data_IF_624772372930
#
_entry.id   IF_624772372930
#
_cell.length_a   1.000
_cell.length_b   1.000
_cell.length_c   1.000
_cell.angle_alpha   90.00
_cell.angle_beta   90.00
_cell.angle_gamma   90.00
#
_symmetry.space_group_name_H-M   'P 1'
#
loop_
_entity.id
_entity.type
_entity.pdbx_description
1 polymer ?
#
# COMPACT_ATOMS: atom_id res chain seq x y z
N UNK A 1 -21.08 -27.29 3.17
CA UNK A 1 -20.96 -25.55 3.21
C UNK A 1 -19.54 -25.36 2.23
N UNK A 2 -19.83 -25.04 1.12
CA UNK A 2 -18.69 -24.66 0.45
C UNK A 2 -18.02 -23.44 0.67
N UNK A 3 -17.25 -22.88 1.19
CA UNK A 3 -16.53 -21.43 1.40
C UNK A 3 -16.18 -21.08 -0.06
N UNK A 4 -16.82 -19.93 -0.63
CA UNK A 4 -16.87 -19.61 -1.99
C UNK A 4 -15.08 -18.43 -1.57
N UNK A 5 -14.02 -18.52 -2.82
CA UNK A 5 -12.80 -17.75 -2.71
C UNK A 5 -13.32 -16.56 -2.55
N UNK A 6 -12.80 -15.84 -1.65
CA UNK A 6 -13.12 -14.03 -1.66
C UNK A 6 -12.28 -14.18 -2.58
N UNK A 7 -13.01 -13.06 -3.78
CA UNK A 7 -12.06 -12.30 -4.87
C UNK A 7 -11.78 -11.52 -4.64
N UNK A 8 -10.50 -11.79 -4.74
CA UNK A 8 -9.41 -10.87 -4.90
C UNK A 8 -9.66 -9.98 -6.02
N UNK A 9 -9.71 -8.57 -6.05
CA UNK A 9 -10.30 -7.84 -7.12
C UNK A 9 -8.34 -7.24 -7.63
N UNK A 10 -7.85 -7.78 -8.22
CA UNK A 10 -7.19 -7.24 -9.43
C UNK A 10 -7.20 -6.53 -10.68
N UNK A 11 -7.75 -5.48 -10.69
CA UNK A 11 -8.27 -4.50 -11.73
C UNK A 11 -7.40 -4.93 -13.12
N UNK A 12 -5.58 -5.51 -13.50
CA UNK A 12 -5.50 -6.29 -14.25
C UNK A 12 -6.25 -7.67 -14.72
N UNK A 13 -7.37 -7.68 -13.55
CA UNK A 13 -7.63 -9.84 -13.75
C UNK A 13 -9.28 -8.98 -14.49
N UNK A 14 -9.72 -7.92 -14.20
CA UNK A 14 -11.12 -7.70 -14.78
C UNK A 14 -11.48 -7.65 -16.19
N UNK A 15 -9.74 -7.88 -17.10
CA UNK A 15 -9.85 -7.22 -18.63
C UNK A 15 -9.28 -8.39 -19.39
N UNK A 16 -8.90 -9.51 -18.49
CA UNK A 16 -8.45 -10.69 -19.51
C UNK A 16 -9.76 -12.36 -19.09
N UNK A 17 -10.67 -12.32 -19.59
CA UNK A 17 -11.56 -13.16 -19.97
C UNK A 17 -11.36 -14.59 -20.09
N UNK A 18 -9.44 -14.93 -19.86
CA UNK A 18 -8.69 -16.17 -19.77
C UNK A 18 -8.35 -16.55 -18.93
N UNK A 19 -8.46 -18.11 -18.13
CA UNK A 19 -7.91 -18.68 -17.46
C UNK A 19 -6.65 -18.88 -17.51
N UNK A 20 -5.38 -17.91 -17.39
CA UNK A 20 -4.22 -17.68 -17.38
C UNK A 20 -4.11 -17.78 -15.86
N UNK A 21 -2.94 -19.11 -15.22
CA UNK A 21 -2.75 -18.49 -14.20
C UNK A 21 -1.96 -17.53 -14.34
N UNK A 22 -2.02 -16.35 -13.47
CA UNK A 22 -1.27 -15.18 -13.90
C UNK A 22 -0.36 -15.17 -12.35
N UNK A 23 0.99 -15.43 -12.70
CA UNK A 23 1.91 -15.18 -11.93
C UNK A 23 2.14 -13.35 -12.28
N UNK A 24 0.65 -12.70 -11.70
CA UNK A 24 1.38 -11.37 -11.90
C UNK A 24 1.97 -10.96 -10.41
N UNK A 25 2.74 -9.93 -10.54
CA UNK A 25 3.44 -9.05 -9.20
C UNK A 25 2.32 -8.25 -8.98
N UNK A 26 1.91 -8.81 -7.61
CA UNK A 26 0.55 -7.35 -7.03
C UNK A 26 1.33 -6.41 -6.28
N UNK A 27 1.08 -5.21 -7.07
CA UNK A 27 2.06 -3.96 -6.64
C UNK A 27 0.96 -3.04 -5.93
N UNK A 28 1.28 -2.70 -5.04
CA UNK A 28 0.66 -1.82 -3.71
C UNK A 28 0.03 -0.74 -4.49
N UNK A 29 0.89 0.37 -5.12
CA UNK A 29 0.67 1.53 -5.69
C UNK A 29 -0.94 0.99 -6.48
N UNK A 30 -1.11 -0.22 -7.92
CA UNK A 30 -2.43 -0.21 -8.25
C UNK A 30 -3.56 -0.24 -7.72
N UNK A 31 -3.17 -0.63 -6.44
CA UNK A 31 -4.73 -0.66 -4.94
C UNK A 31 -4.55 1.08 -4.86
N UNK A 32 -3.63 1.43 -4.25
CA UNK A 32 -3.86 2.82 -3.91
C UNK A 32 -4.22 3.89 -5.03
N UNK A 33 -4.06 3.81 -6.15
CA UNK A 33 -4.18 4.62 -7.21
C UNK A 33 -6.05 4.45 -7.46
N UNK A 34 -6.69 3.56 -7.18
CA UNK A 34 -8.22 2.83 -7.43
C UNK A 34 -8.72 3.50 -5.93
N UNK A 35 -8.46 3.85 -4.57
CA UNK A 35 -8.98 4.23 -3.14
C UNK A 35 -8.91 6.07 -3.46
N UNK A 36 -8.24 6.20 -4.47
CA UNK A 36 -8.13 7.50 -4.84
C UNK A 36 -9.05 8.44 -5.58
N UNK A 37 -9.55 7.77 -6.60
CA UNK A 37 -10.26 7.53 -7.72
C UNK A 37 -11.50 7.09 -6.89
N UNK A 38 -11.72 6.54 -6.19
CA UNK A 38 -13.05 6.02 -6.05
C UNK A 38 -13.53 7.29 -4.89
N UNK A 39 -12.28 7.78 -4.05
CA UNK A 39 -12.80 8.79 -3.07
C UNK A 39 -13.45 10.07 -3.92
N UNK A 40 -12.62 10.26 -5.26
CA UNK A 40 -12.95 11.43 -5.75
C UNK A 40 -14.17 11.23 -6.60
N UNK A 41 -15.15 9.97 -6.75
CA UNK A 41 -15.99 9.74 -7.60
C UNK A 41 -16.73 9.61 -6.23
N UNK A 42 -16.81 9.48 -4.86
CA UNK A 42 -17.97 9.57 -4.04
C UNK A 42 -17.89 10.97 -3.88
N UNK A 43 -17.09 11.98 -4.08
CA UNK A 43 -17.49 13.47 -3.67
C UNK A 43 -18.09 14.11 -4.90
N UNK A 44 -17.63 13.52 -6.21
CA UNK A 44 -18.73 14.29 -7.72
C UNK A 44 -19.49 13.52 -7.41
N UNK A 45 -19.80 12.40 -7.27
CA UNK A 45 -21.59 12.07 -7.27
C UNK A 45 -22.13 11.47 -6.31
N UNK A 46 -22.01 12.26 -5.00
CA UNK A 46 -22.47 11.61 -4.10
C UNK A 46 -22.89 9.88 -3.48
N UNK A 47 -22.38 9.63 -4.04
CA UNK A 47 -22.84 8.09 -3.67
C UNK A 47 -21.67 7.39 -2.79
N UNK A 48 -21.92 6.64 -1.80
CA UNK A 48 -21.50 5.65 -0.65
C UNK A 48 -20.87 4.53 -1.35
N UNK A 49 -21.66 4.05 -2.25
CA UNK A 49 -20.83 2.91 -2.86
C UNK A 49 -19.49 2.56 -3.55
N UNK A 50 -19.07 3.91 -3.85
CA UNK A 50 -17.86 4.21 -3.92
C UNK A 50 -16.83 4.02 -2.58
N UNK A 51 -16.94 4.63 -1.76
CA UNK A 51 -15.91 4.34 -0.39
C UNK A 51 -16.57 2.86 -0.06
N UNK A 52 -17.68 2.37 0.22
CA UNK A 52 -17.52 1.01 0.13
C UNK A 52 -16.69 0.16 -0.35
N UNK A 53 -16.92 0.42 -1.88
CA UNK A 53 -15.47 -0.51 -2.74
C UNK A 53 -14.83 -0.18 -2.30
N UNK A 54 -14.12 1.18 -2.49
CA UNK A 54 -12.72 1.35 -1.88
C UNK A 54 -12.06 0.66 -0.43
N UNK A 55 -13.31 0.71 0.50
CA UNK A 55 -12.76 0.24 1.81
C UNK A 55 -12.41 -1.27 1.58
N UNK A 56 -13.34 -1.69 0.86
CA UNK A 56 -12.93 -3.42 0.84
C UNK A 56 -11.99 -3.99 0.35
N UNK A 57 -11.35 -3.01 -0.96
CA UNK A 57 -10.44 -3.04 -1.82
C UNK A 57 -8.60 -2.78 -1.02
N UNK A 58 -9.01 -2.07 -0.11
CA UNK A 58 -7.97 -1.65 0.83
C UNK A 58 -7.61 -2.64 1.72
N UNK A 59 -8.87 -3.17 2.42
CA UNK A 59 -9.04 -4.34 3.33
C UNK A 59 -8.27 -5.30 2.75
N UNK A 60 -8.52 -5.66 1.64
CA UNK A 60 -7.72 -7.07 0.76
C UNK A 60 -6.73 -6.68 0.32
N UNK A 61 -6.48 -5.09 -0.12
CA UNK A 61 -4.84 -4.91 -0.38
C UNK A 61 -4.03 -5.13 0.97
N UNK A 62 -4.00 -4.92 2.09
CA UNK A 62 -3.74 -4.67 3.37
C UNK A 62 -3.57 -6.76 3.83
N UNK A 63 -4.25 -6.91 3.53
CA UNK A 63 -4.29 -8.77 4.03
C UNK A 63 -3.60 -9.40 3.13
N UNK A 64 -3.27 -8.82 1.49
CA UNK A 64 -2.29 -9.27 0.61
C UNK A 64 -0.80 -8.79 0.95
N UNK A 65 -0.68 -7.77 1.48
CA UNK A 65 0.55 -6.85 1.10
C UNK A 65 1.35 -6.47 2.24
N UNK A 66 0.49 -6.51 3.66
CA UNK A 66 1.15 -6.74 4.99
C UNK A 66 2.09 -7.75 4.95
N UNK A 67 2.78 -7.53 6.14
CA UNK A 67 3.78 -9.05 6.43
C UNK A 67 2.98 -9.44 7.49
N UNK A 68 2.89 -10.66 7.36
CA UNK A 68 1.88 -11.50 8.75
C UNK A 68 2.40 -11.09 10.10
N UNK A 69 3.73 -10.73 10.20
CA UNK A 69 4.05 -10.97 11.56
C UNK A 69 4.18 -9.42 11.88
N UNK A 70 4.25 -8.60 10.99
CA UNK A 70 4.66 -6.76 11.50
C UNK A 70 3.83 -5.96 11.42
N UNK A 71 2.46 -6.37 9.90
CA UNK A 71 1.97 -5.88 9.63
C UNK A 71 2.50 -4.23 8.72
N UNK A 72 4.00 -3.81 8.50
CA UNK A 72 4.63 -3.48 7.52
C UNK A 72 3.99 -3.96 6.15
N UNK A 73 3.26 -2.94 5.63
CA UNK A 73 3.19 -3.09 4.05
C UNK A 73 4.78 -3.36 2.94
N UNK A 74 4.48 -4.35 2.11
CA UNK A 74 5.62 -4.59 1.50
C UNK A 74 5.41 -4.82 0.00
N UNK A 75 6.44 -4.76 -0.52
CA UNK A 75 6.68 -5.34 -2.35
C UNK A 75 7.48 -6.72 -2.23
N UNK A 76 7.19 -7.83 -3.09
CA UNK A 76 7.95 -8.42 -3.23
C UNK A 76 9.40 -8.52 -3.63
N UNK A 77 9.33 -7.22 -4.23
CA UNK A 77 11.00 -7.18 -4.25
C UNK A 77 11.62 -6.73 -2.71
N UNK A 78 11.17 -6.08 -2.17
CA UNK A 78 11.52 -5.60 -0.91
C UNK A 78 13.01 -6.35 -0.34
N UNK A 79 12.06 -8.00 -0.09
CA UNK A 79 13.19 -8.95 0.67
C UNK A 79 14.34 -9.44 -0.14
N UNK A 80 14.56 -9.27 -0.96
CA UNK A 80 15.79 -9.71 -2.00
C UNK A 80 16.46 -8.59 -2.72
N UNK A 81 16.00 -7.02 -2.62
CA UNK A 81 16.70 -5.90 -3.09
C UNK A 81 16.99 -6.02 -4.45
N UNK A 82 15.52 -6.38 -4.82
CA UNK A 82 14.98 -6.45 -6.52
C UNK A 82 14.39 -5.11 -6.58
N UNK A 83 13.78 -4.30 -6.36
CA UNK A 83 12.84 -3.07 -6.64
C UNK A 83 13.38 -2.38 -7.32
N UNK A 84 13.23 -2.62 -9.33
CA UNK A 84 13.69 -0.96 -9.67
C UNK A 84 13.76 0.31 -9.14
N UNK A 85 14.04 1.29 -9.63
CA UNK A 85 13.71 2.80 -9.09
C UNK A 85 11.88 2.92 -9.77
N UNK A 86 11.27 2.92 -10.41
CA UNK A 86 9.55 2.78 -10.41
C UNK A 86 9.32 1.82 -8.98
N UNK A 87 9.34 0.64 -8.81
CA UNK A 87 8.85 -0.25 -7.63
C UNK A 87 8.85 0.26 -6.53
N UNK A 88 10.50 1.01 -5.75
CA UNK A 88 10.78 1.57 -4.94
C UNK A 88 9.61 2.56 -4.48
N UNK A 89 9.08 2.96 -5.53
CA UNK A 89 7.70 4.48 -5.33
C UNK A 89 6.44 3.62 -4.79
N UNK A 90 6.35 2.40 -4.97
CA UNK A 90 4.88 1.78 -5.26
C UNK A 90 4.31 1.65 -3.65
N UNK A 91 4.90 1.59 -2.28
CA UNK A 91 4.56 1.55 -1.34
C UNK A 91 3.65 2.91 -0.51
N UNK A 92 4.95 3.69 -1.09
CA UNK A 92 4.30 5.05 -0.63
C UNK A 92 2.91 5.87 -1.32
N UNK A 93 2.93 5.40 -2.71
CA UNK A 93 1.70 5.58 -3.02
C UNK A 93 0.29 5.47 -2.42
N UNK A 94 0.72 3.90 -2.33
CA UNK A 94 -0.49 3.06 -1.52
C UNK A 94 -0.79 3.73 -0.67
N UNK A 95 -0.08 4.30 1.29
CA UNK A 95 -0.25 4.23 2.02
C UNK A 95 -0.32 6.10 1.97
N UNK A 96 -0.06 7.20 0.69
CA UNK A 96 -0.78 8.01 1.04
C UNK A 96 -2.15 8.37 0.63
N UNK A 97 -2.74 7.07 -0.33
CA UNK A 97 -3.90 7.01 -1.22
C UNK A 97 -5.19 6.66 0.04
N UNK A 98 -4.03 5.64 1.17
CA UNK A 98 -4.98 4.28 1.80
C UNK A 98 -4.73 6.11 3.03
N UNK A 99 -4.81 6.65 3.24
CA UNK A 99 -4.72 8.05 4.06
C UNK A 99 -5.92 9.36 4.05
N UNK A 100 -5.84 8.83 2.42
CA UNK A 100 -7.16 9.69 1.44
C UNK A 100 -8.44 9.37 1.77
N UNK A 101 -8.33 8.20 1.69
CA UNK A 101 -9.09 6.82 2.09
C UNK A 101 -9.90 7.61 3.20
N UNK A 102 -8.54 6.86 4.57
CA UNK A 102 -8.92 7.22 5.95
C UNK A 102 -9.76 8.02 6.28
N UNK A 103 -9.16 9.26 5.52
CA UNK A 103 -10.83 11.01 5.74
C UNK A 103 -11.64 10.92 5.46
N UNK A 104 -11.86 10.21 4.60
CA UNK A 104 -13.30 9.91 4.15
C UNK A 104 -14.15 8.85 4.88
N UNK A 105 -13.43 7.97 4.77
CA UNK A 105 -14.30 6.46 5.45
C UNK A 105 -12.89 5.27 7.09
N UNK A 106 -13.08 6.37 7.79
CA UNK A 106 -12.64 6.15 8.73
C UNK A 106 -12.52 4.53 9.35
N UNK A 107 -11.15 4.10 9.47
CA UNK A 107 -11.25 2.84 9.69
C UNK A 107 -9.99 2.48 10.48
N UNK A 108 -10.00 1.77 11.69
CA UNK A 108 -8.66 1.28 12.65
C UNK A 108 -7.58 0.51 11.80
N UNK A 109 -8.30 -0.33 10.87
CA UNK A 109 -6.75 -1.13 10.45
C UNK A 109 -5.89 0.06 9.23
N UNK A 110 -6.87 0.79 8.85
CA UNK A 110 -6.10 1.10 7.83
C UNK A 110 -5.28 2.74 8.68
N UNK A 111 -5.58 3.26 10.09
CA UNK A 111 -4.85 4.01 10.96
C UNK A 111 -4.01 3.27 11.15
N UNK A 112 -3.79 2.07 11.88
CA UNK A 112 -3.04 0.92 12.35
C UNK A 112 -1.57 0.49 11.04
N UNK A 113 -2.17 0.65 9.69
CA UNK A 113 -1.14 0.04 8.80
C UNK A 113 -0.40 1.17 8.84
N UNK A 114 -1.22 2.18 8.64
CA UNK A 114 -0.19 3.54 7.86
C UNK A 114 1.00 4.06 9.63
N UNK A 115 0.30 4.37 10.70
CA UNK A 115 1.24 3.96 11.83
C UNK A 115 2.52 3.05 11.94
N UNK A 116 2.04 1.79 11.59
CA UNK A 116 3.01 0.21 11.81
C UNK A 116 4.20 0.62 10.98
N UNK A 117 3.77 0.75 9.65
CA UNK A 117 4.73 0.98 8.25
C UNK A 117 5.70 2.47 8.72
N UNK A 118 4.94 3.69 8.97
CA UNK A 118 5.77 5.01 9.56
C UNK A 118 6.89 4.39 10.68
N UNK A 119 6.08 3.74 11.76
CA UNK A 119 7.07 3.45 12.67
C UNK A 119 8.34 2.46 12.25
N UNK A 120 7.95 1.27 11.59
CA UNK A 120 8.56 0.23 11.06
C UNK A 120 10.20 1.43 9.97
N UNK A 121 9.28 2.12 9.24
CA UNK A 121 10.64 2.87 8.54
C UNK A 121 11.32 3.92 9.62
N UNK A 122 11.30 4.46 10.77
CA UNK A 122 11.45 5.25 11.41
C UNK A 122 12.54 4.44 12.37
N UNK A 123 11.98 3.41 12.99
CA UNK A 123 13.60 2.91 13.46
C UNK A 123 14.11 1.77 12.81
N UNK A 124 13.95 1.47 11.72
CA UNK A 124 14.49 0.13 11.13
C UNK A 124 15.29 0.32 9.44
N UNK A 125 14.24 1.71 9.09
CA UNK A 125 14.88 1.66 7.82
C UNK A 125 15.16 3.12 7.16
N UNK A 126 15.66 3.44 8.34
CA UNK A 126 16.63 4.78 8.69
C UNK A 126 17.79 4.43 8.83
N UNK A 127 18.98 5.57 8.22
CA UNK A 127 20.62 5.43 8.27
C UNK A 127 20.78 6.45 9.38
N UNK A 128 21.20 6.03 9.88
CA UNK A 128 21.96 6.82 11.50
C UNK A 128 22.38 8.03 11.57
N UNK A 129 23.22 8.16 10.45
CA UNK A 129 24.26 9.24 10.26
C UNK A 129 23.31 10.19 9.17
N UNK A 130 23.20 9.69 8.27
CA UNK A 130 22.28 10.70 7.26
C UNK A 130 20.58 11.00 7.35
N UNK A 131 20.21 9.87 8.34
CA UNK A 131 18.47 10.09 7.75
C UNK A 131 17.96 9.61 6.82
N UNK A 132 19.05 8.86 6.01
CA UNK A 132 18.17 8.57 4.78
C UNK A 132 17.22 7.48 5.07
N UNK A 133 16.36 7.20 4.04
CA UNK A 133 15.17 6.02 4.12
C UNK A 133 15.30 5.33 2.85
N UNK A 134 15.58 3.55 3.07
CA UNK A 134 15.77 2.75 2.19
C UNK A 134 14.48 2.41 1.51
N UNK A 135 14.70 1.10 1.02
CA UNK A 135 13.54 0.61 0.27
C UNK A 135 12.60 -0.57 0.82
N UNK A 136 13.63 -1.24 2.02
CA UNK A 136 12.83 -2.00 2.62
C UNK A 136 12.48 -1.56 4.05
N UNK A 137 11.23 -1.11 4.17
CA UNK A 137 11.09 -0.66 5.59
C UNK A 137 10.65 -1.53 6.89
N UNK A 138 10.99 -2.86 6.36
CA UNK A 138 11.58 -3.78 7.94
C UNK A 138 12.61 -3.38 7.91
N UNK A 139 13.61 -2.82 7.26
CA UNK A 139 15.36 -3.20 8.01
C UNK A 139 15.82 -4.14 7.10
N UNK A 140 17.39 -4.38 7.01
CA UNK A 140 17.90 -3.07 6.98
C UNK A 140 17.77 -2.57 6.35
N UNK A 141 18.77 -1.41 6.65
CA UNK A 141 18.75 0.08 5.36
C UNK A 141 19.07 -0.59 3.94
N UNK A 142 18.99 -0.76 2.91
CA UNK A 142 19.26 -0.66 1.75
C UNK A 142 19.17 -0.07 0.59
N UNK A 143 19.25 -0.13 -0.28
CA UNK A 143 18.94 0.95 -1.49
C UNK A 143 18.26 2.03 -0.87
N UNK A 144 19.24 3.17 -0.92
CA UNK A 144 18.63 4.36 -0.78
C UNK A 144 18.97 5.52 -1.82
N UNK A 145 18.29 6.05 -2.44
CA UNK A 145 17.91 7.08 -3.67
C UNK A 145 16.84 7.73 -3.75
N UNK A 146 16.37 9.06 -4.15
CA UNK A 146 15.40 10.04 -3.99
C UNK A 146 14.15 9.10 -4.09
N UNK A 147 13.61 8.05 -4.92
CA UNK A 147 12.65 7.10 -5.21
C UNK A 147 12.16 7.07 -3.88
N UNK A 148 13.23 6.17 -3.16
CA UNK A 148 13.04 4.97 -1.78
C UNK A 148 12.36 6.22 -0.49
N UNK A 149 13.77 7.39 -0.85
CA UNK A 149 13.21 8.61 0.09
C UNK A 149 11.60 9.04 0.58
N UNK A 150 11.25 9.41 -1.17
CA UNK A 150 10.12 9.94 -1.23
C UNK A 150 8.69 8.96 -0.79
N UNK A 151 9.31 7.58 -1.22
CA UNK A 151 8.00 6.60 -0.85
C UNK A 151 7.71 6.41 1.07
N UNK A 152 9.67 6.70 1.23
CA UNK A 152 9.22 6.33 2.84
C UNK A 152 8.67 7.72 3.48
N UNK A 153 8.58 8.69 2.91
CA UNK A 153 8.21 10.04 3.06
C UNK A 153 6.92 10.00 3.20
N UNK A 154 6.43 9.99 2.30
CA UNK A 154 4.68 9.31 2.12
C UNK A 154 4.25 9.10 3.21
N UNK A 155 4.91 7.74 3.43
CA UNK A 155 4.75 6.95 5.14
C UNK A 155 4.55 7.71 6.28
N UNK A 156 5.41 8.30 6.19
CA UNK A 156 6.08 9.35 7.41
C UNK A 156 4.81 10.29 7.60
N UNK A 157 4.61 11.14 5.79
CA UNK A 157 3.64 12.23 6.43
C UNK A 157 1.79 11.71 6.59
N UNK A 158 2.01 10.63 6.11
CA UNK A 158 0.63 10.04 6.05
C UNK A 158 -0.21 9.79 7.76
N UNK A 159 1.19 9.52 8.48
CA UNK A 159 0.70 8.90 9.77
C UNK A 159 0.82 10.37 11.19
N UNK A 160 1.06 11.40 10.29
CA UNK A 160 0.92 12.41 11.01
C UNK A 160 -0.69 13.04 11.35
N UNK A 161 -1.60 12.46 10.51
CA UNK A 161 -2.72 12.52 10.59
C UNK A 161 -3.70 11.38 10.32
N UNK A 162 -3.13 10.51 10.86
CA UNK A 162 -3.83 9.06 10.49
C UNK A 162 -4.19 8.85 12.32
#
# INVERSE_FOLDING_TARGET
MREQPTASVCLSCVLSGINAKLTVNRWSYNQGVVLSALVELHLTTGSQQYLDDATRIAKAAIHELADPNTGVIQESCDKDNSCDANSTQFKGVFIRNLRTLHAFAPDRLFAETIRISAESIWRHDRSQDQNQLGVNWEGPVVQVDASTHSSAFDALVAAIGA
#
